data_IF_957294637830
#
_entry.id   IF_957294637830
#
_cell.length_a   1.000
_cell.length_b   1.000
_cell.length_c   1.000
_cell.angle_alpha   90.00
_cell.angle_beta   90.00
_cell.angle_gamma   90.00
#
_symmetry.space_group_name_H-M   'P 1'
#
loop_
_entity.id
_entity.type
_entity.pdbx_description
1 polymer ?
#
# COMPACT_ATOMS: atom_id res chain seq x y z
N UNK A 1 -39.65 -48.45 44.71
CA UNK A 1 -38.18 -49.46 44.24
C UNK A 1 -38.34 -49.49 43.23
N UNK A 2 -37.77 -49.24 42.10
CA UNK A 2 -36.30 -48.66 41.98
C UNK A 2 -35.89 -47.73 41.09
N UNK A 3 -35.28 -46.31 41.20
CA UNK A 3 -34.55 -45.38 40.65
C UNK A 3 -33.77 -46.16 39.92
N UNK A 4 -33.26 -45.82 38.08
CA UNK A 4 -32.17 -46.19 37.57
C UNK A 4 -31.54 -44.64 36.85
N UNK A 5 -31.05 -43.74 37.10
CA UNK A 5 -30.99 -43.18 36.41
C UNK A 5 -29.70 -42.98 35.14
N UNK A 6 -30.10 -43.15 33.93
CA UNK A 6 -28.65 -42.83 32.83
C UNK A 6 -28.17 -41.58 32.30
N UNK A 7 -27.46 -41.39 33.00
CA UNK A 7 -26.29 -40.14 32.67
C UNK A 7 -25.54 -40.19 31.35
N UNK A 8 -25.96 -40.18 29.90
CA UNK A 8 -25.21 -40.47 29.03
C UNK A 8 -23.65 -38.94 28.85
N UNK A 9 -22.82 -39.47 29.41
CA UNK A 9 -21.56 -38.52 29.09
C UNK A 9 -21.24 -37.67 27.62
N UNK A 10 -21.57 -36.52 27.83
CA UNK A 10 -21.29 -35.67 26.79
C UNK A 10 -20.12 -35.05 26.68
N UNK A 11 -19.28 -35.64 25.62
CA UNK A 11 -17.76 -35.68 25.57
C UNK A 11 -17.73 -33.90 24.73
N UNK A 12 -17.33 -33.04 25.18
CA UNK A 12 -16.82 -32.14 24.78
C UNK A 12 -15.49 -32.04 24.63
N UNK A 13 -15.49 -32.07 22.80
CA UNK A 13 -14.34 -31.39 22.11
C UNK A 13 -13.97 -29.93 22.36
N UNK A 14 -13.70 -29.43 23.43
CA UNK A 14 -12.92 -28.28 23.83
C UNK A 14 -12.16 -28.12 22.43
N UNK A 15 -12.27 -27.73 21.42
CA UNK A 15 -11.42 -27.25 20.27
C UNK A 15 -10.55 -25.81 20.63
N UNK A 16 -9.79 -26.03 21.55
CA UNK A 16 -8.60 -24.55 22.05
C UNK A 16 -8.65 -23.98 20.83
N UNK A 17 -9.50 -22.79 20.39
CA UNK A 17 -9.18 -21.93 19.87
C UNK A 17 -7.67 -20.95 20.54
N UNK A 18 -6.43 -21.21 19.87
CA UNK A 18 -5.16 -21.04 19.99
C UNK A 18 -5.55 -19.33 19.66
N UNK A 19 -5.16 -18.41 20.44
CA UNK A 19 -5.18 -16.57 20.30
C UNK A 19 -4.07 -17.01 19.20
N UNK A 20 -4.99 -16.78 18.21
CA UNK A 20 -3.98 -16.19 16.50
C UNK A 20 -3.22 -14.87 17.26
N UNK A 21 -2.41 -14.81 17.35
CA UNK A 21 -1.25 -13.67 17.59
C UNK A 21 -0.85 -13.40 16.00
N UNK A 22 -1.57 -12.73 15.28
CA UNK A 22 -1.79 -11.85 13.86
C UNK A 22 -1.44 -10.88 14.31
N UNK A 23 -1.06 -10.41 15.19
CA UNK A 23 -0.65 -8.99 15.40
C UNK A 23 1.12 -8.16 15.65
N UNK A 24 1.90 -9.18 14.48
CA UNK A 24 3.32 -8.63 14.20
C UNK A 24 3.41 -8.17 13.07
N UNK A 25 2.48 -7.92 12.04
CA UNK A 25 2.02 -7.14 11.08
C UNK A 25 1.23 -5.86 11.19
N UNK A 26 2.00 -4.83 10.94
CA UNK A 26 1.46 -3.60 11.03
C UNK A 26 1.57 -2.34 9.75
N UNK A 27 0.58 -2.11 9.51
CA UNK A 27 0.38 -1.28 8.50
C UNK A 27 0.31 -0.02 8.19
N UNK A 28 1.19 1.31 7.79
CA UNK A 28 1.34 2.13 7.99
C UNK A 28 0.85 3.43 6.74
N UNK A 29 0.78 4.06 7.47
CA UNK A 29 0.21 5.31 6.38
C UNK A 29 -0.61 4.57 4.84
N UNK A 30 -1.56 4.23 5.22
CA UNK A 30 -2.66 3.48 3.87
C UNK A 30 -2.85 4.55 3.00
N UNK A 31 -3.25 4.48 1.88
CA UNK A 31 -4.49 5.62 1.23
C UNK A 31 -4.27 4.95 -0.49
N UNK A 32 -5.41 5.51 -0.40
CA UNK A 32 -5.82 4.85 -2.16
C UNK A 32 -5.99 6.25 -2.59
N UNK A 33 -6.12 5.83 -4.03
CA UNK A 33 -6.75 7.15 -5.24
C UNK A 33 -6.82 6.29 -6.63
N UNK A 34 -7.94 7.15 -7.24
CA UNK A 34 -8.25 6.51 -8.79
C UNK A 34 -6.86 7.39 -9.27
N UNK A 35 -6.84 6.86 -10.91
CA UNK A 35 -6.35 7.47 -11.66
C UNK A 35 -6.30 8.76 -12.81
N UNK A 36 -7.41 8.74 -12.37
CA UNK A 36 -8.12 10.39 -13.01
C UNK A 36 -9.82 9.96 -12.17
N UNK A 37 -10.73 11.02 -12.35
CA UNK A 37 -11.71 11.65 -11.92
C UNK A 37 -12.43 10.55 -12.23
N UNK A 38 -12.60 10.28 -13.73
CA UNK A 38 -13.27 9.21 -14.15
C UNK A 38 -13.34 7.75 -14.45
N UNK A 39 -11.70 7.57 -13.80
CA UNK A 39 -11.46 6.10 -14.27
C UNK A 39 -11.55 5.32 -13.65
N UNK A 40 -12.20 4.33 -14.16
CA UNK A 40 -12.62 2.65 -13.15
C UNK A 40 -11.08 1.99 -13.00
N UNK A 41 -9.88 2.21 -12.72
CA UNK A 41 -8.76 2.12 -12.32
C UNK A 41 -8.55 3.25 -11.52
N UNK A 42 -7.79 2.25 -9.72
CA UNK A 42 -7.19 3.23 -9.11
C UNK A 42 -6.01 2.23 -8.37
N UNK A 43 -5.22 2.89 -7.19
CA UNK A 43 -3.98 2.39 -6.94
C UNK A 43 -4.11 2.43 -4.97
N UNK A 44 -4.27 1.53 -4.55
CA UNK A 44 -3.71 1.97 -2.95
C UNK A 44 -1.66 1.86 -2.74
N UNK A 45 -1.54 2.42 -1.73
CA UNK A 45 -0.36 2.57 -0.97
C UNK A 45 -0.27 2.36 0.35
N UNK A 46 0.95 1.78 0.74
CA UNK A 46 0.77 1.84 2.08
C UNK A 46 2.35 1.40 2.74
N UNK A 47 2.56 1.43 3.68
CA UNK A 47 3.94 0.94 4.36
C UNK A 47 3.31 -0.52 5.17
N UNK A 48 4.19 -1.57 4.56
CA UNK A 48 3.86 -3.06 5.54
C UNK A 48 4.96 -3.41 6.81
N UNK A 49 5.11 -3.53 7.59
CA UNK A 49 5.87 -3.33 8.47
C UNK A 49 5.47 -4.86 9.02
N UNK A 50 6.61 -5.83 9.18
CA UNK A 50 6.60 -7.44 9.89
C UNK A 50 7.92 -7.25 10.86
N UNK A 51 7.05 -6.76 12.25
CA UNK A 51 7.76 -7.28 13.40
C UNK A 51 7.99 -8.28 13.94
N UNK A 52 7.72 -9.46 13.29
CA UNK A 52 7.89 -11.06 13.65
C UNK A 52 8.55 -12.03 12.57
N UNK A 53 8.04 -13.04 12.16
CA UNK A 53 9.08 -14.18 11.39
C UNK A 53 8.42 -13.48 10.01
N UNK A 54 9.36 -14.14 9.11
CA UNK A 54 9.32 -13.90 8.12
C UNK A 54 8.02 -14.28 6.97
N UNK A 55 6.95 -13.31 6.06
CA UNK A 55 5.71 -13.70 5.70
C UNK A 55 6.16 -13.37 3.90
N UNK A 56 5.05 -13.34 4.04
CA UNK A 56 4.43 -13.10 2.00
C UNK A 56 3.77 -12.81 1.95
N UNK A 57 3.18 -11.33 1.52
CA UNK A 57 2.00 -10.93 0.92
C UNK A 57 1.68 -11.72 -0.17
N UNK A 58 1.18 -12.92 -0.22
CA UNK A 58 0.54 -13.47 -1.70
C UNK A 58 -0.76 -13.07 -2.54
N UNK A 59 -1.91 -12.05 -1.96
CA UNK A 59 -2.91 -11.55 -2.30
C UNK A 59 -3.67 -10.63 -1.93
N UNK A 60 -4.49 -9.91 -2.48
CA UNK A 60 -5.25 -8.62 -2.40
C UNK A 60 -6.59 -8.53 -2.73
N UNK A 61 -7.75 -8.34 -1.68
CA UNK A 61 -8.94 -8.73 -2.34
C UNK A 61 -9.82 -6.64 -1.97
N UNK A 62 -10.81 -6.36 -2.33
CA UNK A 62 -11.40 -5.44 -2.37
C UNK A 62 -13.01 -5.50 -2.85
N UNK A 63 -14.16 -5.41 -2.08
CA UNK A 63 -15.74 -5.01 -2.38
C UNK A 63 -15.36 -3.60 -3.68
N UNK A 64 -14.75 -2.97 -3.36
CA UNK A 64 -14.57 -1.77 -4.35
C UNK A 64 -14.41 -2.07 -5.84
N UNK A 65 -13.93 -2.96 -6.37
CA UNK A 65 -13.56 -3.03 -7.66
C UNK A 65 -13.96 -5.02 -7.85
N UNK A 66 -14.13 -4.62 -9.28
CA UNK A 66 -14.10 -6.15 -9.62
C UNK A 66 -12.34 -7.26 -9.49
N UNK A 67 -11.68 -6.36 -9.71
CA UNK A 67 -10.36 -7.29 -9.66
C UNK A 67 -9.22 -6.43 -8.79
N UNK A 68 -8.47 -6.83 -8.49
CA UNK A 68 -7.51 -6.27 -7.38
C UNK A 68 -6.15 -6.98 -7.38
N UNK A 69 -5.02 -6.43 -7.76
CA UNK A 69 -4.04 -7.02 -7.59
C UNK A 69 -3.13 -6.80 -7.45
N UNK A 70 -1.68 -7.55 -6.75
CA UNK A 70 -0.14 -6.64 -6.81
C UNK A 70 1.16 -6.43 -7.68
N UNK A 71 0.58 -4.78 -7.85
CA UNK A 71 1.55 -4.83 -9.26
C UNK A 71 2.86 -4.19 -8.76
N UNK A 72 4.27 -4.36 -9.98
CA UNK A 72 5.29 -3.63 -9.53
C UNK A 72 5.26 -2.85 -11.06
N UNK A 73 6.63 -1.95 -11.32
CA UNK A 73 7.27 -1.60 -12.20
C UNK A 73 8.02 -2.27 -12.72
N UNK A 74 8.38 -2.27 -14.02
CA UNK A 74 9.54 -3.43 -14.73
C UNK A 74 10.17 -2.93 -15.80
N UNK A 75 11.02 -2.27 -15.99
CA UNK A 75 11.83 -1.69 -17.50
C UNK A 75 11.33 -2.55 -18.49
N UNK A 76 10.41 -2.47 -19.56
CA UNK A 76 10.51 -2.68 -21.10
C UNK A 76 11.57 -2.66 -21.66
N UNK A 77 11.56 -3.10 -23.14
CA UNK A 77 12.64 -2.55 -24.67
C UNK A 77 12.21 -1.15 -24.57
N UNK A 78 13.26 -0.76 -24.86
CA UNK A 78 13.54 1.12 -25.06
C UNK A 78 13.51 1.55 -23.93
N UNK A 79 13.23 1.50 -22.74
CA UNK A 79 12.90 2.01 -21.54
C UNK A 79 11.98 2.15 -21.18
N UNK A 80 10.90 1.58 -21.58
CA UNK A 80 9.42 1.84 -21.36
C UNK A 80 8.91 1.32 -19.98
N UNK A 81 8.53 1.92 -18.75
CA UNK A 81 8.39 1.30 -17.49
C UNK A 81 6.85 1.08 -17.95
N UNK A 82 6.47 -0.36 -17.80
CA UNK A 82 5.79 -1.12 -17.48
C UNK A 82 4.85 -1.43 -16.16
N UNK A 83 3.51 -1.27 -15.61
CA UNK A 83 2.98 -2.10 -14.64
C UNK A 83 2.46 -3.57 -15.08
N UNK A 84 3.51 -4.21 -13.97
CA UNK A 84 3.01 -6.12 -13.85
C UNK A 84 2.17 -6.25 -12.86
N UNK A 85 1.12 -7.40 -13.36
CA UNK A 85 0.89 -8.21 -11.73
C UNK A 85 1.90 -9.34 -11.39
N UNK A 86 2.38 -8.92 -10.34
CA UNK A 86 2.85 -10.10 -9.60
C UNK A 86 2.18 -11.07 -8.78
N UNK A 87 2.08 -12.38 -10.09
CA UNK A 87 1.19 -13.73 -9.23
C UNK A 87 1.75 -14.32 -7.90
N UNK A 88 3.35 -14.38 -7.74
CA UNK A 88 3.77 -14.83 -6.52
C UNK A 88 3.84 -14.25 -5.37
N UNK A 89 3.29 -13.07 -5.29
CA UNK A 89 3.16 -12.01 -4.06
C UNK A 89 4.53 -11.15 -3.92
N UNK A 90 4.55 -10.39 -2.69
CA UNK A 90 5.60 -9.75 -2.23
C UNK A 90 6.42 -10.27 -0.85
N UNK A 91 7.89 -11.08 -0.95
CA UNK A 91 8.18 -11.25 -0.09
C UNK A 91 8.34 -10.25 1.47
N UNK A 92 8.10 -10.46 2.59
CA UNK A 92 8.41 -9.65 3.97
C UNK A 92 8.77 -10.57 5.10
N UNK A 93 10.45 -10.62 4.63
CA UNK A 93 11.37 -11.14 6.22
C UNK A 93 10.96 -10.46 7.32
N UNK A 94 11.47 -11.10 8.50
CA UNK A 94 11.39 -11.02 9.63
C UNK A 94 12.03 -9.45 9.75
N UNK A 95 11.65 -8.92 10.53
CA UNK A 95 12.21 -7.76 11.09
C UNK A 95 12.16 -6.58 10.06
N UNK A 96 11.42 -6.41 8.76
CA UNK A 96 11.46 -5.40 7.69
C UNK A 96 10.35 -4.86 7.44
N UNK A 97 10.48 -3.62 6.51
CA UNK A 97 9.29 -3.22 5.62
C UNK A 97 8.96 -3.82 4.24
N UNK A 98 7.87 -3.57 3.54
CA UNK A 98 7.45 -3.42 2.62
C UNK A 98 6.76 -2.47 1.85
N UNK A 99 7.43 -1.34 1.04
CA UNK A 99 6.71 -0.19 0.90
C UNK A 99 6.44 -0.62 -0.60
N UNK A 100 4.51 -0.16 -0.34
CA UNK A 100 4.44 0.16 -1.46
C UNK A 100 3.63 1.53 -1.96
N UNK A 101 3.99 2.06 -2.72
CA UNK A 101 4.44 3.82 -3.13
C UNK A 101 4.35 3.70 -4.56
N UNK A 102 4.02 4.99 -4.84
CA UNK A 102 3.70 5.60 -6.21
C UNK A 102 5.27 5.30 -7.15
N UNK A 103 4.92 4.83 -8.41
CA UNK A 103 6.35 4.40 -9.62
C UNK A 103 6.71 2.81 -8.90
N UNK A 104 6.70 2.48 -8.01
CA UNK A 104 7.26 1.05 -7.22
C UNK A 104 6.41 0.40 -7.21
N UNK A 105 6.12 -1.04 -6.33
CA UNK A 105 5.21 -1.88 -6.27
C UNK A 105 3.60 -1.36 -5.17
N UNK A 106 2.75 -1.84 -5.69
CA UNK A 106 1.57 -1.36 -5.47
C UNK A 106 0.46 -2.29 -5.29
N UNK A 107 -0.84 -2.13 -4.65
CA UNK A 107 -2.18 -2.74 -4.90
C UNK A 107 -2.82 -2.05 -6.36
N UNK A 108 -3.17 -2.12 -6.95
CA UNK A 108 -4.03 -2.56 -7.96
C UNK A 108 -5.85 -2.14 -8.53
N UNK A 109 -6.51 -1.43 -8.69
CA UNK A 109 -7.98 -1.81 -8.62
C UNK A 109 -7.84 -1.85 -10.08
N UNK A 110 -8.93 -2.37 -10.76
CA UNK A 110 -9.68 -2.56 -11.82
C UNK A 110 -10.58 -2.90 -11.44
N UNK A 111 -11.87 -2.19 -12.61
CA UNK A 111 -13.11 -2.57 -12.36
C UNK A 111 -13.96 -2.02 -11.20
N UNK A 112 -13.59 -0.37 -10.75
CA UNK A 112 -14.53 0.26 -9.97
C UNK A 112 -15.62 0.63 -9.81
N UNK A 113 -16.23 -0.60 -8.78
CA UNK A 113 -17.56 -0.65 -8.57
C UNK A 113 -18.16 0.95 -8.60
N UNK A 114 -17.58 2.12 -8.00
CA UNK A 114 -18.12 3.74 -7.79
C UNK A 114 -16.74 4.22 -7.77
N UNK A 115 -17.18 5.18 -8.60
CA UNK A 115 -15.52 6.76 -8.02
C UNK A 115 -14.93 6.50 -6.85
N UNK A 116 -13.46 6.58 -6.57
CA UNK A 116 -12.87 6.83 -5.32
C UNK A 116 -12.96 8.43 -5.16
N UNK A 117 -14.34 8.72 -4.06
CA UNK A 117 -14.04 10.35 -4.25
C UNK A 117 -13.23 10.66 -2.77
N UNK A 118 -12.42 12.15 -3.06
CA UNK A 118 -11.69 12.14 -1.22
C UNK A 118 -12.19 12.04 -0.40
N UNK A 119 -11.63 11.44 0.71
CA UNK A 119 -12.07 11.39 2.40
C UNK A 119 -13.01 9.81 2.00
N UNK A 120 -13.30 9.44 1.01
CA UNK A 120 -14.24 8.07 1.24
C UNK A 120 -12.89 6.96 1.53
N UNK A 121 -13.32 5.80 2.60
CA UNK A 121 -12.80 4.50 2.89
C UNK A 121 -12.97 3.96 1.93
N UNK A 122 -11.95 2.42 1.69
CA UNK A 122 -12.01 1.40 0.81
C UNK A 122 -11.67 0.47 1.79
N UNK A 123 -12.01 -0.34 1.89
CA UNK A 123 -11.75 -1.61 2.95
C UNK A 123 -10.60 -2.83 2.03
N UNK A 124 -9.37 -2.87 1.78
CA UNK A 124 -8.64 -3.89 1.61
C UNK A 124 -8.39 -5.24 2.48
N UNK A 125 -8.50 -6.10 2.30
CA UNK A 125 -8.38 -7.53 2.93
C UNK A 125 -6.71 -7.79 2.06
N UNK A 126 -5.71 -8.05 2.81
CA UNK A 126 -4.36 -8.32 2.63
C UNK A 126 -4.30 -10.12 3.01
N UNK A 127 -3.83 -10.91 2.14
CA UNK A 127 -3.72 -12.20 2.57
C UNK A 127 -2.19 -12.55 2.01
N UNK A 128 -1.76 -12.62 3.41
CA UNK A 128 0.00 -12.90 3.96
C UNK A 128 -0.32 -14.93 4.18
N UNK A 129 0.50 -14.83 3.46
CA UNK A 129 1.14 -16.71 3.41
C UNK A 129 0.97 -17.49 5.35
N UNK A 130 1.90 -16.61 5.74
CA UNK A 130 1.51 -17.23 7.13
C UNK A 130 0.57 -16.24 8.29
N UNK A 131 0.39 -15.24 8.12
CA UNK A 131 -0.31 -14.60 9.31
C UNK A 131 -1.76 -14.48 8.74
N UNK A 132 -1.52 -14.94 7.69
CA UNK A 132 -3.67 -15.13 7.17
C UNK A 132 -4.05 -13.73 6.20
N UNK A 133 -5.86 -14.21 6.83
CA UNK A 133 -6.35 -12.21 5.90
C UNK A 133 -6.15 -11.18 7.05
N UNK A 134 -5.53 -10.38 6.91
CA UNK A 134 -5.50 -9.04 7.42
C UNK A 134 -6.93 -8.15 6.31
N UNK A 135 -7.97 -7.34 6.99
CA UNK A 135 -8.74 -5.86 6.97
C UNK A 135 -7.81 -5.15 7.02
N UNK A 136 -7.70 -3.99 6.29
CA UNK A 136 -7.67 -2.19 6.60
C UNK A 136 -8.23 -1.50 5.84
N UNK A 137 -8.77 -0.66 6.45
CA UNK A 137 -9.62 0.53 5.98
C UNK A 137 -8.43 1.60 5.75
N UNK A 138 -8.19 1.67 4.22
CA UNK A 138 -7.66 2.42 3.49
C UNK A 138 -8.39 3.98 3.07
N UNK A 139 -8.05 5.17 3.58
CA UNK A 139 -9.02 6.04 3.00
C UNK A 139 -8.47 6.54 1.99
N UNK A 140 -9.67 7.49 1.05
CA UNK A 140 -9.10 8.08 -0.52
C UNK A 140 -8.19 9.53 0.28
N UNK A 141 -6.59 9.31 -0.85
CA UNK A 141 -6.46 10.91 -0.90
C UNK A 141 -5.90 11.22 -1.77
N UNK A 142 -6.62 11.80 -2.97
CA UNK A 142 -6.64 11.99 -4.18
C UNK A 142 -5.11 13.99 -4.32
N UNK A 143 -5.30 14.11 -3.42
CA UNK A 143 -4.45 15.41 -2.89
C UNK A 143 -3.37 15.31 -2.75
N UNK A 144 -2.81 13.92 -2.16
CA UNK A 144 -1.70 13.48 -2.04
C UNK A 144 -0.21 13.72 -3.30
N UNK A 145 0.21 14.09 -3.06
CA UNK A 145 1.33 14.58 -3.49
C UNK A 145 2.38 13.57 -3.77
N UNK A 146 3.34 12.82 -4.73
CA UNK A 146 3.84 12.09 -4.67
C UNK A 146 5.78 12.71 -3.99
N UNK A 147 5.89 12.33 -3.20
CA UNK A 147 7.44 12.46 -2.48
C UNK A 147 7.07 13.77 -1.43
N UNK A 148 6.40 13.24 -0.09
CA UNK A 148 6.31 14.13 0.93
C UNK A 148 7.37 13.55 2.10
N UNK A 149 8.42 12.97 1.58
CA UNK A 149 9.99 12.88 2.15
C UNK A 149 10.61 12.85 1.07
N UNK A 150 11.25 14.11 0.70
CA UNK A 150 12.31 15.09 0.00
C UNK A 150 12.50 16.03 -0.60
N UNK A 151 12.44 16.68 0.33
CA UNK A 151 12.61 18.58 0.00
C UNK A 151 14.17 17.96 0.48
N UNK A 152 15.11 17.79 -1.01
CA UNK A 152 16.00 18.53 -0.86
C UNK A 152 16.35 19.88 -1.47
N UNK A 153 16.45 20.70 -0.49
CA UNK A 153 16.90 21.93 -0.94
C UNK A 153 17.65 21.79 -2.26
N UNK A 154 16.91 21.80 -3.47
CA UNK A 154 17.99 22.60 -5.03
C UNK A 154 17.95 24.02 -4.67
N UNK A 155 18.94 24.86 -3.48
CA UNK A 155 19.68 25.63 -4.20
C UNK A 155 19.95 26.25 -5.42
N UNK A 156 19.31 26.56 -6.54
CA UNK A 156 19.06 27.29 -7.51
C UNK A 156 20.22 28.70 -7.45
N UNK A 157 21.27 28.64 -7.19
CA UNK A 157 22.34 30.04 -7.37
C UNK A 157 21.99 30.18 -8.64
N UNK A 158 21.33 31.08 -9.35
CA UNK A 158 21.13 31.55 -10.41
C UNK A 158 21.97 32.82 -10.20
N UNK A 159 23.30 32.60 -9.77
CA UNK A 159 24.12 33.82 -10.08
C UNK A 159 24.07 35.13 -10.84
N UNK A 160 23.29 35.99 -11.27
CA UNK A 160 23.45 37.08 -11.98
C UNK A 160 24.61 37.75 -12.09
N UNK A 161 25.15 37.71 -13.18
CA UNK A 161 26.45 38.63 -13.44
C UNK A 161 26.24 39.27 -13.87
N UNK A 162 26.28 40.46 -13.00
CA UNK A 162 26.30 42.13 -13.38
C UNK A 162 26.84 42.26 -14.67
N UNK A 163 26.12 43.31 -15.29
CA UNK A 163 26.51 43.57 -16.28
C UNK A 163 27.49 45.10 -15.41
N UNK A 164 28.96 45.24 -15.76
CA UNK A 164 29.62 46.50 -15.84
C UNK A 164 28.71 47.79 -16.06
N UNK A 165 28.65 48.57 -15.45
CA UNK A 165 28.31 50.02 -15.61
C UNK A 165 30.39 50.16 -15.87
N UNK A 166 30.19 51.13 -16.36
CA UNK A 166 31.22 52.68 -16.19
C UNK A 166 30.65 53.63 -17.81
N UNK A 167 29.93 54.12 -17.08
CA UNK A 167 29.56 55.50 -18.06
C UNK A 167 30.83 56.78 -17.22
N UNK A 168 31.71 57.13 -17.56
CA UNK A 168 32.38 58.12 -17.32
C UNK A 168 33.10 58.82 -18.18
N UNK A 169 32.47 60.17 -18.63
CA UNK A 169 33.08 60.86 -19.56
C UNK A 169 34.58 61.79 -19.15
N UNK A 170 35.13 62.02 -20.13
CA UNK A 170 35.38 63.52 -19.50
C UNK A 170 35.91 63.71 -21.53
N UNK A 171 36.34 65.20 -21.59
CA UNK A 171 36.46 65.74 -22.35
C UNK A 171 37.88 65.55 -23.11
N UNK A 172 38.21 65.86 -24.43
CA UNK A 172 38.97 66.60 -24.96
C UNK A 172 39.78 66.70 -26.68
#
# INVERSE_FOLDING_TARGET
MSFTFRTLAATAAIAFALPAFAADIEIADPYARSASPTSKTGAAFMQILNHGEADRLVGVASPAADLVQLHTHIEGEGGVMKMVHVEDGFDLPAESALSLERGGKHVMFMGLTAPLAQGDTVPITLTFEKAGDMTVDVPVDLERQPGAEMDMDMDHDMDHDKAHEDDMGDSE
#
